data_IF_310727156810
#
_entry.id   IF_310727156810
#
_cell.length_a   1.000
_cell.length_b   1.000
_cell.length_c   1.000
_cell.angle_alpha   90.00
_cell.angle_beta   90.00
_cell.angle_gamma   90.00
#
_symmetry.space_group_name_H-M   'P 1'
#
loop_
_entity.id
_entity.type
_entity.pdbx_description
1 polymer ?
#
# COMPACT_ATOMS: atom_id res chain seq x y z
N UNK A 1 -10.37 15.93 -25.37
CA UNK A 1 -11.21 15.21 -25.08
C UNK A 1 -10.50 14.34 -24.64
N UNK A 2 -9.64 13.86 -23.42
CA UNK A 2 -9.09 13.10 -23.11
C UNK A 2 -9.32 12.70 -21.59
N UNK A 3 -10.68 12.00 -21.35
CA UNK A 3 -11.45 12.10 -20.52
C UNK A 3 -11.68 11.47 -19.01
N UNK A 4 -11.18 11.73 -17.61
CA UNK A 4 -11.17 11.31 -16.70
C UNK A 4 -11.79 9.73 -16.33
N UNK A 5 -13.24 9.94 -17.19
CA UNK A 5 -14.26 8.70 -17.34
C UNK A 5 -13.33 7.92 -17.94
N UNK A 6 -12.45 7.89 -19.08
CA UNK A 6 -12.05 6.44 -20.01
C UNK A 6 -12.83 5.38 -20.89
N UNK A 7 -14.25 6.44 -21.38
CA UNK A 7 -14.95 5.56 -21.73
C UNK A 7 -15.92 5.14 -20.94
N UNK A 8 -16.27 5.47 -19.77
CA UNK A 8 -17.61 5.37 -18.25
C UNK A 8 -18.16 6.38 -18.81
N UNK A 9 -19.36 5.90 -17.81
CA UNK A 9 -20.56 7.36 -18.28
C UNK A 9 -20.64 7.99 -17.37
N UNK A 10 -20.30 8.11 -15.94
CA UNK A 10 -20.59 8.51 -14.60
C UNK A 10 -19.05 8.54 -13.97
N UNK A 11 -18.98 9.52 -12.69
CA UNK A 11 -17.40 9.92 -12.14
C UNK A 11 -17.80 8.40 -11.26
N UNK A 12 -19.61 7.80 -11.15
CA UNK A 12 -19.55 6.81 -9.82
C UNK A 12 -18.64 5.52 -10.52
N UNK A 13 -18.84 5.77 -12.15
CA UNK A 13 -18.43 4.28 -12.61
C UNK A 13 -17.07 3.96 -12.79
N UNK A 14 -16.22 5.24 -12.28
CA UNK A 14 -14.30 5.25 -12.02
C UNK A 14 -14.31 4.82 -10.38
N UNK A 15 -14.90 5.10 -9.90
CA UNK A 15 -15.15 5.28 -8.12
C UNK A 15 -15.30 4.07 -8.07
N UNK A 16 -16.34 2.90 -8.60
CA UNK A 16 -16.79 2.08 -8.02
C UNK A 16 -15.80 1.05 -8.91
N UNK A 17 -14.83 1.43 -10.43
CA UNK A 17 -13.52 0.41 -10.88
C UNK A 17 -13.13 0.24 -9.73
N UNK A 18 -12.22 1.60 -9.02
CA UNK A 18 -11.45 1.60 -8.27
C UNK A 18 -11.00 0.97 -6.96
N UNK A 19 -12.76 1.08 -6.37
CA UNK A 19 -12.97 0.81 -4.90
C UNK A 19 -13.03 -0.99 -4.89
N UNK A 20 -13.18 -1.56 -6.40
CA UNK A 20 -13.13 -2.76 -6.56
C UNK A 20 -11.91 -3.10 -6.94
N UNK A 21 -11.04 -2.82 -7.18
CA UNK A 21 -9.21 -2.78 -7.49
C UNK A 21 -8.99 -3.79 -6.67
N UNK A 22 -8.13 -4.96 -7.53
CA UNK A 22 -7.50 -5.63 -6.83
C UNK A 22 -8.26 -6.70 -5.62
N UNK A 23 -9.80 -6.96 -5.44
CA UNK A 23 -10.29 -7.15 -4.25
C UNK A 23 -9.90 -8.97 -4.48
N UNK A 24 -9.50 -8.97 -3.62
CA UNK A 24 -9.34 -10.34 -2.96
C UNK A 24 -9.76 -10.97 -1.74
N UNK A 25 -9.82 -12.58 -1.34
CA UNK A 25 -10.26 -13.71 -0.67
C UNK A 25 -12.08 -13.59 -0.87
N UNK A 26 -12.70 -13.72 0.05
CA UNK A 26 -13.81 -14.40 0.39
C UNK A 26 -13.93 -15.68 -0.57
N UNK A 27 -13.10 -16.47 -0.68
CA UNK A 27 -13.21 -17.91 -1.51
C UNK A 27 -13.37 -17.79 -2.56
N UNK A 28 -13.55 -16.42 -3.59
CA UNK A 28 -13.19 -16.15 -4.74
C UNK A 28 -11.94 -16.73 -5.19
N UNK A 29 -12.17 -16.98 -6.80
CA UNK A 29 -10.46 -17.35 -7.57
C UNK A 29 -10.16 -16.79 -8.64
N UNK A 30 -8.95 -16.21 -8.50
CA UNK A 30 -8.13 -15.99 -9.89
C UNK A 30 -7.43 -15.88 -10.07
N UNK A 31 -7.37 -16.16 -11.40
CA UNK A 31 -6.16 -17.31 -12.37
C UNK A 31 -6.10 -18.65 -12.14
N UNK A 32 -7.04 -18.96 -12.14
CA UNK A 32 -7.51 -20.41 -11.95
C UNK A 32 -6.45 -20.87 -10.05
N UNK A 33 -6.62 -19.57 -9.23
CA UNK A 33 -6.61 -20.05 -8.11
C UNK A 33 -7.20 -19.30 -6.94
N UNK A 34 -6.72 -20.29 -5.53
CA UNK A 34 -7.74 -19.61 -4.64
C UNK A 34 -7.45 -18.25 -4.28
N UNK A 35 -8.14 -17.13 -4.38
CA UNK A 35 -8.02 -15.50 -3.91
C UNK A 35 -7.77 -15.93 -2.32
N UNK A 36 -6.69 -15.29 -2.07
CA UNK A 36 -6.24 -15.31 -0.05
C UNK A 36 -6.45 -14.12 -0.07
N UNK A 37 -7.15 -13.41 0.90
CA UNK A 37 -6.75 -12.01 2.08
C UNK A 37 -5.87 -12.32 2.73
N UNK A 38 -5.41 -10.75 3.01
CA UNK A 38 -4.43 -10.03 3.96
C UNK A 38 -4.13 -11.45 4.67
N UNK A 39 -5.12 -11.70 5.39
CA UNK A 39 -4.72 -12.23 6.98
C UNK A 39 -4.56 -13.58 6.70
N UNK A 40 -4.77 -14.56 5.36
CA UNK A 40 -4.61 -15.57 5.12
C UNK A 40 -3.36 -15.85 4.54
N UNK A 41 -2.93 -14.72 3.48
CA UNK A 41 -2.01 -14.85 2.57
C UNK A 41 -0.18 -14.40 4.12
N UNK A 42 -0.70 -13.93 5.00
CA UNK A 42 0.42 -13.46 5.74
C UNK A 42 0.48 -14.33 6.91
N UNK A 43 -0.55 -15.62 6.92
CA UNK A 43 -0.37 -16.83 7.89
C UNK A 43 0.09 -17.81 6.99
N UNK A 44 -0.08 -17.96 5.69
CA UNK A 44 1.11 -18.31 4.69
C UNK A 44 2.29 -18.51 4.39
N UNK A 45 2.74 -16.77 4.36
CA UNK A 45 3.85 -16.83 4.33
C UNK A 45 4.71 -17.14 5.90
N UNK A 46 3.87 -17.19 6.96
CA UNK A 46 4.22 -16.80 8.33
C UNK A 46 4.24 -18.68 8.63
N UNK A 47 3.60 -19.76 7.79
CA UNK A 47 3.51 -20.86 8.08
C UNK A 47 3.98 -21.78 9.03
N UNK A 48 5.37 -21.60 8.91
CA UNK A 48 6.51 -22.55 9.82
C UNK A 48 6.11 -21.64 11.50
N UNK A 49 5.53 -20.77 12.07
CA UNK A 49 5.45 -19.95 13.05
C UNK A 49 7.31 -19.98 13.86
N UNK A 50 8.02 -19.93 12.79
CA UNK A 50 9.62 -19.50 13.56
C UNK A 50 9.60 -18.20 13.64
N UNK A 51 9.83 -17.98 14.83
CA UNK A 51 10.68 -16.89 14.88
C UNK A 51 11.61 -16.18 16.41
N UNK A 52 12.66 -15.45 16.53
CA UNK A 52 13.28 -15.38 17.48
C UNK A 52 13.20 -15.39 19.26
N UNK A 53 11.59 -15.67 19.18
CA UNK A 53 11.19 -15.74 20.22
C UNK A 53 10.57 -17.09 20.50
N UNK A 54 10.91 -18.59 19.81
CA UNK A 54 11.09 -19.71 19.30
C UNK A 54 9.51 -20.27 18.32
N UNK A 55 9.84 -21.09 18.23
CA UNK A 55 8.42 -22.28 17.26
C UNK A 55 7.35 -22.00 18.62
N UNK A 56 6.68 -21.56 17.34
CA UNK A 56 4.63 -21.10 17.76
C UNK A 56 4.64 -20.26 18.44
N UNK A 57 5.96 -19.15 18.73
CA UNK A 57 5.64 -18.20 20.18
C UNK A 57 5.09 -17.06 18.78
N UNK A 58 4.05 -16.55 18.73
CA UNK A 58 3.96 -15.36 17.47
C UNK A 58 3.05 -14.14 18.50
N UNK A 59 2.94 -12.99 18.28
CA UNK A 59 2.48 -11.91 18.14
C UNK A 59 3.50 -11.59 19.34
N UNK A 60 4.99 -11.11 19.12
CA UNK A 60 5.86 -11.27 20.63
C UNK A 60 6.81 -10.53 19.93
N UNK A 61 7.30 -9.45 20.47
CA UNK A 61 8.02 -8.49 20.25
C UNK A 61 9.71 -8.88 20.77
N UNK A 62 10.68 -8.89 19.59
CA UNK A 62 11.85 -9.06 19.80
C UNK A 62 13.16 -8.30 19.99
N UNK A 63 14.19 -8.42 20.47
CA UNK A 63 15.55 -7.62 20.34
C UNK A 63 16.46 -8.47 19.41
N UNK A 64 16.94 -8.32 18.46
CA UNK A 64 17.65 -9.40 17.23
C UNK A 64 19.03 -8.58 17.08
N UNK A 65 19.70 -9.10 17.31
CA UNK A 65 21.49 -8.98 17.48
C UNK A 65 21.68 -9.26 15.49
N UNK A 66 22.30 -8.13 15.30
CA UNK A 66 22.53 -8.26 13.95
C UNK A 66 24.21 -7.80 13.35
N UNK A 67 24.98 -8.40 12.28
CA UNK A 67 26.23 -7.74 12.65
C UNK A 67 26.74 -8.05 11.44
N UNK A 68 27.96 -7.80 10.64
CA UNK A 68 28.62 -7.77 9.64
C UNK A 68 29.63 -8.40 9.58
N UNK A 69 30.19 -9.92 9.98
CA UNK A 69 31.19 -10.39 10.11
C UNK A 69 32.56 -10.47 8.77
N UNK A 70 33.57 -10.18 9.40
CA UNK A 70 34.77 -10.10 7.94
C UNK A 70 35.08 -10.96 7.24
N UNK A 71 34.15 -12.26 7.50
CA UNK A 71 34.24 -13.59 6.73
C UNK A 71 35.61 -14.03 6.10
N UNK A 72 36.44 -14.63 6.13
CA UNK A 72 37.20 -15.10 5.67
C UNK A 72 37.09 -15.80 4.04
N UNK A 73 37.55 -15.03 3.12
CA UNK A 73 37.59 -15.01 1.63
C UNK A 73 38.55 -16.49 1.31
N UNK A 74 37.60 -17.66 0.84
CA UNK A 74 37.73 -18.39 0.39
C UNK A 74 37.62 -20.21 1.21
N UNK A 75 37.23 -19.82 2.16
CA UNK A 75 36.94 -20.31 2.59
C UNK A 75 35.48 -20.95 2.49
N UNK A 76 34.82 -22.01 2.77
CA UNK A 76 33.57 -22.89 2.65
C UNK A 76 32.69 -22.15 4.03
N UNK A 77 31.72 -21.94 3.74
CA UNK A 77 30.33 -21.60 4.92
C UNK A 77 29.68 -22.92 4.77
N UNK A 78 28.80 -22.87 6.33
CA UNK A 78 27.72 -23.95 6.24
C UNK A 78 27.04 -24.63 4.84
N UNK A 79 27.18 -24.52 3.90
CA UNK A 79 26.32 -25.16 2.71
C UNK A 79 27.65 -25.32 1.72
N UNK A 80 28.44 -25.12 1.99
CA UNK A 80 29.83 -25.66 1.14
C UNK A 80 30.03 -25.00 -0.05
N UNK A 81 29.73 -23.37 -0.08
CA UNK A 81 29.21 -22.17 -0.83
C UNK A 81 30.92 -21.32 -0.72
N UNK A 82 32.19 -21.24 -1.74
CA UNK A 82 32.96 -20.24 -1.61
C UNK A 82 32.80 -18.68 -0.85
N UNK A 83 33.35 -18.49 0.17
CA UNK A 83 32.99 -17.16 0.87
C UNK A 83 33.72 -15.86 -0.20
N UNK A 84 33.51 -15.25 -0.60
CA UNK A 84 33.73 -14.33 -1.38
C UNK A 84 34.40 -13.54 -0.74
N UNK A 85 33.51 -12.62 -0.20
CA UNK A 85 33.59 -10.84 0.88
C UNK A 85 33.37 -11.10 2.25
N UNK A 86 33.43 -10.52 2.71
CA UNK A 86 32.64 -9.54 3.48
C UNK A 86 31.41 -8.45 2.74
N UNK A 87 30.96 -8.00 3.62
CA UNK A 87 29.75 -7.13 2.81
C UNK A 87 30.20 -5.53 2.98
N UNK A 88 30.26 -5.30 1.97
CA UNK A 88 30.81 -3.76 1.46
C UNK A 88 30.29 -2.25 1.93
N UNK A 89 30.95 -1.31 2.46
CA UNK A 89 30.12 0.00 2.84
C UNK A 89 28.72 -0.54 2.65
N UNK A 90 28.32 0.21 1.23
CA UNK A 90 27.36 0.15 0.52
C UNK A 90 26.23 -0.83 0.87
N UNK A 91 26.14 -2.33 0.88
CA UNK A 91 26.05 -3.06 1.23
C UNK A 91 25.08 -3.09 2.81
N UNK A 92 26.38 -3.16 3.94
CA UNK A 92 25.84 -2.70 4.90
C UNK A 92 24.94 -1.14 5.10
N UNK A 93 25.26 -0.22 4.70
CA UNK A 93 24.10 0.85 4.62
C UNK A 93 22.56 0.74 4.09
N UNK A 94 22.75 0.39 3.24
CA UNK A 94 21.51 -1.20 2.43
C UNK A 94 20.78 -1.87 3.16
N UNK A 95 21.70 -2.72 4.05
CA UNK A 95 21.47 -3.33 4.57
C UNK A 95 20.51 -2.98 6.12
N UNK A 96 21.69 -1.74 7.04
CA UNK A 96 20.63 -1.10 7.85
C UNK A 96 19.22 -0.78 7.37
N UNK A 97 19.25 -0.10 6.19
CA UNK A 97 17.73 0.66 5.87
C UNK A 97 16.88 -0.43 5.59
N UNK A 98 16.60 -1.89 5.30
CA UNK A 98 16.16 -3.06 4.72
C UNK A 98 15.79 -3.29 6.29
N UNK A 99 16.39 -3.66 7.58
CA UNK A 99 16.51 -4.01 8.78
C UNK A 99 15.68 -2.56 9.53
N UNK A 100 15.85 -1.87 9.50
CA UNK A 100 14.76 -0.26 9.48
C UNK A 100 13.21 -0.56 9.47
N UNK A 101 12.81 -1.02 7.61
CA UNK A 101 12.05 -1.06 7.22
C UNK A 101 11.14 -2.52 7.93
N UNK A 102 11.55 -3.31 8.43
CA UNK A 102 10.76 -4.34 9.07
C UNK A 102 10.70 -4.08 10.47
N UNK A 103 11.69 -3.03 11.45
CA UNK A 103 11.28 -3.15 12.85
C UNK A 103 10.27 -1.31 12.57
N UNK A 104 10.12 -0.44 11.06
CA UNK A 104 9.00 -0.20 11.00
C UNK A 104 7.44 -0.80 11.42
N UNK A 105 7.59 -1.95 10.76
CA UNK A 105 6.11 -2.76 10.73
C UNK A 105 5.60 -3.63 11.81
N UNK A 106 6.94 -4.10 12.45
CA UNK A 106 6.92 -5.19 13.40
C UNK A 106 7.45 -4.31 14.59
N UNK A 107 7.32 -4.83 16.16
CA UNK A 107 7.59 -5.37 17.03
C UNK A 107 9.12 -5.49 17.28
N UNK A 108 10.23 -5.55 16.30
CA UNK A 108 11.63 -5.76 16.02
C UNK A 108 12.74 -4.50 16.25
N UNK A 109 13.45 -4.88 17.54
CA UNK A 109 14.53 -3.82 18.04
C UNK A 109 15.86 -4.67 17.57
N UNK A 110 16.18 -3.99 15.87
CA UNK A 110 17.35 -4.49 15.97
C UNK A 110 18.73 -3.66 16.08
N UNK A 111 19.75 -4.49 17.34
CA UNK A 111 20.91 -3.82 17.69
C UNK A 111 22.23 -4.68 17.10
N UNK A 112 23.05 -3.31 16.43
CA UNK A 112 24.49 -3.95 15.83
C UNK A 112 25.40 -4.04 16.66
N UNK A 113 25.89 -5.48 16.37
CA UNK A 113 27.20 -5.96 17.48
C UNK A 113 28.35 -6.16 16.41
N UNK A 114 29.66 -6.02 16.81
CA UNK A 114 30.94 -6.75 16.68
C UNK A 114 31.03 -7.86 15.58
N UNK A 115 31.83 -7.67 14.84
CA UNK A 115 31.18 -8.89 13.73
C UNK A 115 32.24 -10.53 14.14
N UNK A 116 32.91 -10.05 15.54
CA UNK A 116 33.50 -11.12 16.14
C UNK A 116 32.47 -12.04 17.41
N UNK A 117 31.64 -11.40 17.55
CA UNK A 117 30.52 -11.65 18.60
C UNK A 117 29.67 -12.54 17.32
N UNK A 118 28.84 -13.86 18.61
CA UNK A 118 27.31 -13.99 17.89
C UNK A 118 26.36 -12.88 17.72
N UNK A 119 25.90 -13.17 16.69
CA UNK A 119 24.59 -12.33 16.92
C UNK A 119 23.39 -13.26 15.81
N UNK A 120 22.22 -12.72 15.94
CA UNK A 120 21.07 -13.55 15.67
C UNK A 120 21.25 -13.00 14.25
N UNK A 121 21.54 -12.46 13.46
CA UNK A 121 21.34 -12.40 11.82
C UNK A 121 23.18 -11.95 11.41
N UNK A 122 23.69 -12.39 10.51
CA UNK A 122 25.12 -12.36 9.97
C UNK A 122 24.38 -12.56 8.09
N UNK A 123 25.63 -11.45 7.73
CA UNK A 123 25.75 -11.25 6.39
C UNK A 123 26.99 -11.38 5.38
N UNK A 124 26.69 -11.94 4.32
CA UNK A 124 28.01 -12.43 3.77
C UNK A 124 28.16 -12.40 2.13
N UNK A 125 29.09 -12.24 1.63
CA UNK A 125 29.01 -12.81 0.21
C UNK A 125 29.91 -13.65 -0.58
N UNK A 126 29.47 -14.81 -1.33
CA UNK A 126 29.51 -15.84 -1.63
C UNK A 126 29.43 -16.20 -3.49
N UNK A 127 30.30 -17.19 -3.77
CA UNK A 127 30.29 -17.50 -5.34
C UNK A 127 29.87 -18.63 -5.15
N UNK A 128 28.81 -17.84 -5.98
CA UNK A 128 27.68 -19.13 -6.51
C UNK A 128 26.72 -18.78 -7.97
N UNK A 129 27.16 -18.99 -8.82
CA UNK A 129 26.52 -18.67 -9.99
C UNK A 129 25.01 -18.81 -10.68
N UNK A 130 24.39 -19.65 -10.23
CA UNK A 130 23.40 -20.43 -10.14
C UNK A 130 22.40 -19.46 -8.89
N UNK A 131 23.00 -18.94 -8.06
CA UNK A 131 21.93 -18.83 -6.79
C UNK A 131 21.77 -16.84 -6.76
N UNK A 132 20.82 -16.73 -6.28
CA UNK A 132 20.68 -14.87 -6.02
C UNK A 132 21.50 -14.89 -4.43
N UNK A 133 20.69 -15.24 -3.62
CA UNK A 133 21.05 -15.30 -2.41
C UNK A 133 20.03 -16.12 -1.55
N UNK A 134 20.57 -16.58 -0.16
CA UNK A 134 19.37 -17.45 0.60
C UNK A 134 19.85 -16.96 1.85
N UNK A 135 19.02 -17.40 2.63
CA UNK A 135 19.17 -17.07 4.47
C UNK A 135 18.35 -18.48 4.98
N UNK A 136 18.94 -18.27 6.52
CA UNK A 136 18.41 -19.39 7.27
C UNK A 136 17.05 -19.06 8.24
N UNK A 137 16.05 -19.73 8.38
CA UNK A 137 15.24 -19.09 9.53
C UNK A 137 15.71 -19.35 10.87
N UNK A 138 14.96 -18.38 11.70
CA UNK A 138 14.60 -18.99 13.27
C UNK A 138 14.90 -20.48 13.47
N UNK A 139 15.65 -20.73 14.28
CA UNK A 139 15.81 -21.93 15.07
C UNK A 139 15.88 -23.03 14.14
N UNK A 140 16.60 -22.63 13.01
CA UNK A 140 17.08 -23.98 11.94
C UNK A 140 17.78 -25.15 12.58
N UNK A 141 17.71 -26.11 12.44
CA UNK A 141 18.22 -27.53 12.87
C UNK A 141 17.77 -28.39 11.81
N UNK A 142 19.00 -29.64 11.71
CA UNK A 142 19.23 -30.66 10.66
C UNK A 142 18.80 -32.03 11.89
N UNK A 143 17.66 -32.49 11.53
CA UNK A 143 17.44 -33.19 12.63
C UNK A 143 16.98 -33.61 14.00
N UNK A 144 16.56 -31.80 14.33
CA UNK A 144 16.28 -31.77 15.60
C UNK A 144 18.24 -31.11 16.34
N UNK A 145 19.08 -31.32 15.47
CA UNK A 145 20.27 -30.17 15.83
C UNK A 145 20.44 -29.26 15.79
N UNK A 146 20.78 -28.41 16.17
CA UNK A 146 21.49 -26.87 16.05
C UNK A 146 22.64 -27.50 15.16
N UNK A 147 22.55 -26.30 13.98
CA UNK A 147 23.68 -26.48 13.36
C UNK A 147 24.65 -25.05 13.34
N UNK A 148 26.32 -25.32 13.58
CA UNK A 148 27.02 -24.14 13.85
C UNK A 148 27.95 -23.84 12.71
N UNK A 149 28.30 -23.13 12.91
CA UNK A 149 29.29 -22.61 11.61
C UNK A 149 31.03 -22.63 12.12
N UNK A 150 32.09 -22.36 11.23
CA UNK A 150 33.49 -22.82 11.42
C UNK A 150 33.65 -21.94 12.96
N UNK A 151 33.25 -20.77 13.31
CA UNK A 151 33.00 -20.20 14.79
C UNK A 151 32.57 -20.95 16.02
N UNK A 152 31.65 -21.94 15.81
CA UNK A 152 30.79 -22.15 16.57
C UNK A 152 29.53 -21.92 17.01
N UNK A 153 28.99 -21.17 15.99
CA UNK A 153 28.13 -20.19 15.87
C UNK A 153 26.40 -20.80 15.43
N UNK A 154 25.53 -20.62 15.75
CA UNK A 154 24.14 -21.45 14.96
C UNK A 154 24.05 -20.51 14.02
N UNK A 155 23.74 -21.22 13.10
CA UNK A 155 23.91 -20.67 11.43
C UNK A 155 22.21 -19.87 11.26
N UNK A 156 21.27 -20.06 12.31
CA UNK A 156 20.15 -19.63 12.29
C UNK A 156 20.14 -18.15 11.97
N UNK A 157 19.53 -17.97 10.61
CA UNK A 157 19.57 -16.40 10.84
C UNK A 157 20.84 -15.59 9.93
N UNK A 158 21.83 -16.67 9.58
CA UNK A 158 22.52 -16.53 8.26
C UNK A 158 21.91 -16.33 7.01
N UNK A 159 22.63 -14.99 6.44
CA UNK A 159 21.92 -14.51 5.14
C UNK A 159 23.54 -14.73 4.29
N UNK A 160 23.18 -15.27 2.99
CA UNK A 160 24.75 -15.22 1.84
C UNK A 160 24.13 -14.62 0.97
N UNK A 161 24.69 -13.78 -0.32
CA UNK A 161 24.55 -12.81 -1.70
C UNK A 161 25.45 -13.44 -2.18
N UNK A 162 24.93 -13.92 -3.25
CA UNK A 162 25.96 -14.31 -4.53
C UNK A 162 26.50 -12.90 -5.02
N UNK A 163 27.82 -13.33 -5.37
CA UNK A 163 28.71 -11.72 -6.23
C UNK A 163 28.47 -12.27 -7.74
N UNK A 164 28.41 -13.24 -7.93
CA UNK A 164 27.62 -13.58 -9.30
C UNK A 164 26.63 -12.46 -10.10
N UNK A 165 25.52 -12.27 -9.18
CA UNK A 165 24.66 -10.81 -9.67
C UNK A 165 25.64 -9.34 -9.11
N UNK A 166 25.88 -8.30 -9.70
CA UNK A 166 26.14 -7.65 -9.37
C UNK A 166 25.33 -6.24 -8.83
N UNK A 167 24.27 -6.72 -8.96
CA UNK A 167 23.35 -5.86 -8.36
C UNK A 167 23.29 -6.17 -6.64
N UNK A 168 23.67 -7.67 -6.15
CA UNK A 168 24.21 -7.37 -4.91
C UNK A 168 25.64 -6.65 -4.32
N UNK A 169 26.17 -6.92 -5.14
CA UNK A 169 27.52 -5.49 -4.65
C UNK A 169 26.72 -4.10 -4.52
N UNK A 170 25.92 -3.52 -5.34
CA UNK A 170 25.52 -2.08 -5.45
C UNK A 170 24.33 -2.15 -5.23
N UNK A 171 23.23 -2.59 -3.85
CA UNK A 171 22.13 -2.28 -3.79
C UNK A 171 21.32 -0.93 -3.59
N UNK A 172 20.59 -0.37 -4.19
CA UNK A 172 20.04 1.16 -4.58
C UNK A 172 18.59 0.36 -4.48
N UNK A 173 17.64 2.08 -3.52
CA UNK A 173 16.61 1.99 -4.19
C UNK A 173 15.83 1.56 -5.28
N UNK A 174 15.05 1.07 -6.11
CA UNK A 174 14.30 0.31 -7.23
C UNK A 174 15.41 -0.82 -7.77
N UNK A 175 16.11 -1.52 -7.59
CA UNK A 175 16.64 -2.09 -7.78
C UNK A 175 16.88 -4.01 -7.22
N UNK A 176 17.22 -4.87 -8.02
CA UNK A 176 16.52 -5.79 -7.24
C UNK A 176 17.61 -6.21 -5.94
N UNK A 177 19.03 -6.18 -6.22
CA UNK A 177 19.51 -6.00 -4.85
C UNK A 177 19.59 -5.53 -3.84
N UNK A 178 18.17 -4.43 -3.50
CA UNK A 178 17.86 -3.97 -2.54
C UNK A 178 16.37 -4.86 -1.74
N UNK A 179 15.55 -5.17 -2.80
CA UNK A 179 14.76 -6.03 -2.95
C UNK A 179 15.40 -7.48 -1.67
N UNK A 180 16.36 -8.40 -2.55
CA UNK A 180 17.05 -9.14 -2.22
C UNK A 180 17.68 -9.12 -0.92
N UNK A 181 17.91 -7.68 0.03
CA UNK A 181 18.26 -7.56 0.76
C UNK A 181 16.87 -7.73 1.90
N UNK A 182 16.08 -7.12 1.47
CA UNK A 182 14.66 -7.34 2.55
C UNK A 182 14.58 -8.32 2.59
N UNK A 183 14.11 -8.93 1.58
CA UNK A 183 13.41 -10.57 0.89
C UNK A 183 14.39 -11.27 2.10
N UNK A 184 16.05 -11.61 1.85
CA UNK A 184 16.74 -12.71 2.31
C UNK A 184 16.37 -12.43 4.41
N UNK A 185 16.60 -10.79 4.89
CA UNK A 185 16.06 -10.74 5.80
C UNK A 185 14.50 -10.94 6.61
N UNK A 186 13.31 -11.31 5.58
CA UNK A 186 12.69 -11.37 6.25
C UNK A 186 12.25 -13.01 6.08
N UNK A 187 13.42 -14.07 5.50
CA UNK A 187 13.70 -15.69 5.87
C UNK A 187 14.60 -14.91 7.21
N UNK A 188 15.13 -14.69 7.53
CA UNK A 188 16.19 -14.40 9.14
C UNK A 188 15.35 -14.00 9.49
N UNK A 189 13.90 -13.69 9.45
CA UNK A 189 12.83 -13.35 10.70
C UNK A 189 11.93 -14.46 10.52
N UNK A 190 11.48 -15.35 9.70
CA UNK A 190 10.88 -16.24 10.40
C UNK A 190 9.51 -16.30 8.67
N UNK A 191 10.08 -15.67 7.70
CA UNK A 191 8.97 -15.73 6.38
C UNK A 191 9.31 -16.17 5.79
N UNK A 192 8.28 -17.11 5.18
CA UNK A 192 8.46 -18.86 3.68
C UNK A 192 8.26 -17.75 2.60
N UNK A 193 8.54 -18.32 1.79
CA UNK A 193 8.21 -17.83 0.23
C UNK A 193 6.36 -18.12 0.44
N UNK A 194 5.50 -17.20 -0.88
CA UNK A 194 4.41 -17.61 0.08
C UNK A 194 3.81 -18.55 -0.61
N UNK A 195 4.21 -19.74 -1.40
CA UNK A 195 4.20 -20.71 -1.81
C UNK A 195 5.70 -21.99 -1.31
N UNK A 196 5.45 -23.45 -1.89
CA UNK A 196 6.49 -24.35 -1.47
C UNK A 196 6.82 -24.28 -2.75
N UNK A 197 8.10 -23.66 -2.90
CA UNK A 197 8.91 -23.78 -4.41
C UNK A 197 10.10 -23.05 -3.93
N UNK A 198 11.89 -23.47 -4.03
CA UNK A 198 12.57 -22.76 -3.81
C UNK A 198 13.41 -22.81 -5.37
N UNK A 199 14.91 -21.61 -5.51
CA UNK A 199 15.69 -21.68 -6.29
C UNK A 199 16.07 -22.87 -6.60
N UNK A 200 16.51 -23.68 -7.22
CA UNK A 200 17.21 -24.84 -7.65
C UNK A 200 16.49 -26.36 -7.41
N UNK A 201 14.85 -25.77 -7.15
CA UNK A 201 14.54 -27.43 -7.09
C UNK A 201 13.45 -27.38 -7.72
N UNK A 202 14.05 -27.84 -9.47
CA UNK A 202 13.32 -27.96 -10.66
C UNK A 202 13.18 -26.69 -11.07
N UNK A 203 12.04 -26.21 -11.88
CA UNK A 203 11.96 -25.16 -12.90
C UNK A 203 10.27 -24.70 -12.32
N UNK A 204 10.17 -23.83 -11.17
CA UNK A 204 9.13 -23.27 -10.53
C UNK A 204 8.70 -22.26 -11.70
N UNK A 205 6.89 -22.33 -11.58
CA UNK A 205 6.43 -20.72 -12.05
C UNK A 205 5.29 -20.65 -11.40
N UNK A 206 4.83 -19.29 -11.95
CA UNK A 206 3.48 -18.88 -10.93
C UNK A 206 2.64 -20.10 -11.00
N UNK A 207 2.16 -21.06 -11.92
CA UNK A 207 1.58 -21.98 -12.07
C UNK A 207 1.36 -22.81 -10.37
N UNK A 208 2.51 -22.99 -10.02
CA UNK A 208 3.28 -23.76 -8.41
C UNK A 208 2.90 -22.73 -7.26
N UNK A 209 2.28 -21.48 -7.65
CA UNK A 209 2.25 -20.49 -6.19
C UNK A 209 0.75 -21.09 -5.72
N UNK A 210 0.75 -21.33 -4.50
CA UNK A 210 -0.07 -21.88 -3.88
C UNK A 210 -1.63 -20.97 -3.80
N UNK A 211 -1.66 -20.09 -3.56
CA UNK A 211 -2.71 -18.96 -3.79
C UNK A 211 -2.13 -17.65 -4.49
N UNK A 212 -3.76 -16.84 -5.29
CA UNK A 212 -3.55 -16.47 -6.21
C UNK A 212 -2.66 -15.16 -6.28
N UNK A 213 -2.22 -14.15 -5.33
CA UNK A 213 -1.84 -13.08 -4.57
C UNK A 213 -0.33 -13.02 -4.12
N UNK A 214 0.40 -14.42 -4.32
CA UNK A 214 1.67 -14.94 -4.82
C UNK A 214 2.40 -13.91 -5.40
N UNK A 215 2.46 -12.82 -5.35
CA UNK A 215 3.15 -11.94 -6.54
C UNK A 215 4.21 -10.74 -5.94
N UNK A 216 5.33 -9.98 -6.13
CA UNK A 216 5.91 -9.11 -5.92
C UNK A 216 4.74 -7.47 -6.03
N UNK A 217 3.38 -7.64 -6.46
CA UNK A 217 2.56 -6.65 -5.94
C UNK A 217 2.43 -6.77 -4.23
N UNK A 218 2.10 -7.89 -3.74
CA UNK A 218 1.72 -8.09 -2.58
C UNK A 218 2.81 -9.01 -1.39
N UNK A 219 4.04 -9.27 -2.09
CA UNK A 219 5.16 -9.84 -0.89
C UNK A 219 6.16 -9.85 -1.86
N UNK A 220 7.40 -9.36 -1.29
CA UNK A 220 8.62 -9.21 -1.42
C UNK A 220 9.05 -10.33 -1.11
N UNK A 221 9.01 -11.68 -0.48
CA UNK A 221 9.27 -12.69 -0.41
C UNK A 221 8.53 -13.85 -1.63
N UNK A 222 7.78 -12.96 -2.43
CA UNK A 222 7.22 -14.01 -3.97
C UNK A 222 8.85 -13.68 -4.83
N UNK A 223 8.60 -14.98 -5.46
CA UNK A 223 9.43 -14.78 -6.69
C UNK A 223 8.84 -14.69 -8.29
N UNK A 224 7.51 -14.39 -8.13
CA UNK A 224 6.42 -13.98 -9.08
C UNK A 224 6.40 -12.49 -9.51
N UNK A 225 6.47 -12.12 -10.83
CA UNK A 225 6.27 -10.86 -11.41
C UNK A 225 4.81 -10.48 -10.63
N UNK A 226 4.62 -8.79 -10.24
CA UNK A 226 3.43 -8.22 -10.30
C UNK A 226 2.50 -8.23 -11.25
N UNK A 227 3.05 -8.31 -12.70
CA UNK A 227 2.10 -8.45 -13.74
C UNK A 227 1.10 -9.81 -13.73
N UNK A 228 1.47 -10.89 -12.85
CA UNK A 228 0.67 -11.92 -12.69
C UNK A 228 -0.46 -11.69 -12.07
N UNK A 229 -0.36 -10.76 -11.62
CA UNK A 229 -1.41 -10.09 -10.38
C UNK A 229 -2.27 -8.68 -11.05
N UNK A 230 -1.63 -8.26 -12.04
CA UNK A 230 -2.05 -7.16 -12.70
C UNK A 230 -1.50 -5.61 -12.34
N UNK A 231 -0.43 -6.02 -11.62
CA UNK A 231 0.58 -4.63 -10.91
C UNK A 231 1.33 -4.81 -12.05
N UNK A 232 2.11 -3.37 -12.09
CA UNK A 232 3.47 -3.14 -12.79
C UNK A 232 3.96 -1.49 -12.77
N UNK A 233 5.17 -2.20 -11.81
CA UNK A 233 6.34 -1.56 -11.07
C UNK A 233 6.94 -1.06 -12.42
N UNK A 234 6.58 -1.08 -13.41
CA UNK A 234 8.22 -0.05 -14.44
C UNK A 234 9.29 -0.65 -14.79
N UNK A 235 9.56 -2.27 -14.05
CA UNK A 235 10.92 -2.43 -13.83
C UNK A 235 11.46 -2.66 -12.80
N UNK A 236 11.17 -1.58 -11.53
CA UNK A 236 11.16 -1.39 -10.41
C UNK A 236 11.05 -2.40 -9.29
N UNK A 237 11.59 -2.27 -8.16
CA UNK A 237 11.47 -3.07 -7.28
C UNK A 237 11.08 -2.69 -5.67
N UNK A 238 10.23 -3.31 -4.90
CA UNK A 238 10.03 -2.80 -3.85
C UNK A 238 11.27 -2.94 -2.74
N UNK A 239 11.60 -2.05 -2.34
CA UNK A 239 12.93 -2.35 -1.28
C UNK A 239 12.31 -1.79 0.52
N UNK A 240 11.06 -2.56 0.73
CA UNK A 240 10.44 -2.34 1.91
C UNK A 240 9.31 -3.51 2.10
N UNK A 241 9.09 -4.39 2.87
CA UNK A 241 8.01 -5.36 3.19
C UNK A 241 6.53 -4.27 2.72
N UNK A 242 5.99 -5.40 1.87
CA UNK A 242 5.06 -5.03 1.11
C UNK A 242 3.58 -5.96 2.01
N UNK A 243 2.10 -5.46 1.34
CA UNK A 243 1.26 -6.01 2.35
C UNK A 243 1.10 -6.93 3.29
N UNK A 244 1.28 -8.02 2.23
CA UNK A 244 1.06 -9.34 3.01
C UNK A 244 2.33 -9.40 3.88
N UNK A 245 3.49 -9.11 3.47
CA UNK A 245 4.81 -9.07 4.44
C UNK A 245 4.32 -8.57 5.74
N UNK A 246 3.75 -7.51 5.42
CA UNK A 246 3.48 -6.81 7.04
C UNK A 246 2.71 -7.53 7.54
N UNK A 247 1.13 -8.09 6.91
CA UNK A 247 0.72 -8.98 7.88
C UNK A 247 1.19 -10.10 8.32
N UNK A 248 2.47 -10.90 7.77
CA UNK A 248 2.89 -12.13 8.35
C UNK A 248 4.08 -11.77 9.37
N UNK A 249 4.85 -10.68 8.94
CA UNK A 249 5.53 -10.25 10.11
C UNK A 249 4.45 -9.58 11.13
N UNK A 250 3.81 -9.29 11.47
CA UNK A 250 3.02 -8.85 12.61
C UNK A 250 2.72 -9.95 12.83
N UNK A 251 2.06 -10.84 12.90
CA UNK A 251 1.30 -11.97 12.74
C UNK A 251 2.52 -12.79 13.86
N UNK A 252 3.97 -12.77 13.16
CA UNK A 252 4.76 -13.18 13.91
C UNK A 252 5.42 -12.65 15.65
N UNK A 253 5.60 -11.12 15.36
CA UNK A 253 6.23 -10.34 16.42
C UNK A 253 5.15 -8.91 17.17
N UNK A 254 3.74 -9.48 16.56
CA UNK A 254 3.15 -8.12 16.66
C UNK A 254 3.07 -6.86 15.74
N UNK A 255 2.47 -6.09 15.80
CA UNK A 255 2.07 -4.78 15.29
C UNK A 255 3.38 -3.50 15.77
N UNK A 256 4.19 -2.70 15.28
CA UNK A 256 4.47 -1.30 15.74
C UNK A 256 3.75 -0.28 16.44
N UNK A 257 2.95 -0.20 17.03
CA UNK A 257 2.12 0.75 17.27
C UNK A 257 2.84 2.05 17.87
N UNK A 258 4.17 2.30 17.44
CA UNK A 258 4.91 3.46 17.85
C UNK A 258 5.72 4.16 16.41
N UNK A 259 5.56 3.78 15.73
CA UNK A 259 6.17 4.24 14.29
C UNK A 259 5.03 5.19 13.58
N UNK A 260 5.36 6.40 13.20
CA UNK A 260 4.63 7.57 12.68
C UNK A 260 3.76 7.84 13.42
N UNK A 261 3.60 7.92 14.67
CA UNK A 261 2.16 8.58 15.45
C UNK A 261 1.74 9.44 15.47
N UNK A 262 2.37 10.66 14.23
CA UNK A 262 2.27 11.84 14.00
C UNK A 262 2.11 12.53 12.78
N UNK A 263 1.20 13.69 12.16
CA UNK A 263 0.47 13.74 10.88
C UNK A 263 2.06 13.78 10.16
N UNK A 264 1.97 12.31 9.30
CA UNK A 264 3.17 11.71 8.33
C UNK A 264 2.37 12.15 6.83
N UNK A 265 3.37 12.89 5.88
CA UNK A 265 3.60 12.87 4.72
C UNK A 265 4.78 11.86 3.82
N UNK A 266 3.53 11.26 2.68
CA UNK A 266 4.19 10.36 1.71
C UNK A 266 3.76 10.53 0.43
N UNK A 267 5.00 10.08 0.03
CA UNK A 267 5.21 10.99 -1.36
C UNK A 267 5.96 11.80 -1.74
N UNK A 268 5.64 12.92 -2.08
CA UNK A 268 6.07 14.35 -2.20
C UNK A 268 6.18 15.05 -1.00
N UNK A 269 7.44 15.55 -0.40
CA UNK A 269 7.49 16.68 0.66
C UNK A 269 7.28 15.81 1.76
N UNK A 270 7.74 14.10 1.81
CA UNK A 270 7.47 13.25 2.74
C UNK A 270 8.82 13.62 3.82
N UNK A 271 8.01 13.24 5.03
CA UNK A 271 8.82 13.49 6.17
C UNK A 271 9.12 12.07 6.82
N UNK A 272 9.09 11.02 6.12
CA UNK A 272 8.90 9.70 7.06
C UNK A 272 10.70 9.27 7.50
N UNK A 273 11.30 10.16 6.69
CA UNK A 273 12.91 9.84 7.00
C UNK A 273 12.77 8.34 6.17
N UNK A 274 12.32 7.98 4.95
CA UNK A 274 12.58 6.59 4.85
C UNK A 274 12.34 6.95 2.82
N UNK A 275 13.34 6.36 2.48
CA UNK A 275 13.79 6.72 0.79
C UNK A 275 12.59 5.76 0.54
N UNK A 276 12.28 4.79 0.21
CA UNK A 276 11.00 4.22 -0.60
C UNK A 276 9.81 5.00 0.05
N UNK A 277 9.62 5.95 0.56
CA UNK A 277 8.18 6.49 0.69
C UNK A 277 8.35 7.82 0.28
N UNK A 278 9.70 8.09 -0.16
CA UNK A 278 9.95 9.38 -0.22
C UNK A 278 9.82 9.83 -2.26
N UNK A 279 9.36 10.35 -2.77
CA UNK A 279 9.50 11.17 -4.27
C UNK A 279 10.20 12.99 -3.87
N UNK A 280 11.81 12.53 -4.98
CA UNK A 280 12.27 13.46 -4.90
C UNK A 280 11.97 14.76 -6.30
N UNK A 281 11.19 14.10 -7.36
CA UNK A 281 10.84 14.76 -8.46
C UNK A 281 10.41 13.56 -9.37
N UNK A 282 9.33 14.38 -9.85
CA UNK A 282 8.58 13.44 -10.76
C UNK A 282 8.84 12.30 -11.51
N UNK A 283 9.87 11.76 -11.24
CA UNK A 283 10.94 10.53 -12.33
C UNK A 283 10.80 9.44 -11.00
N UNK A 284 10.97 10.06 -9.99
CA UNK A 284 10.99 8.73 -8.91
C UNK A 284 10.13 7.75 -8.84
N UNK A 285 10.22 6.37 -9.13
CA UNK A 285 9.50 5.62 -9.13
C UNK A 285 9.10 5.29 -7.28
N UNK A 286 8.00 5.08 -6.39
CA UNK A 286 7.30 4.73 -5.80
C UNK A 286 6.30 3.17 -5.72
N UNK A 287 7.13 2.33 -4.93
CA UNK A 287 6.74 1.35 -4.55
C UNK A 287 7.01 1.12 -3.23
N UNK A 288 5.37 1.27 -2.54
CA UNK A 288 5.28 0.57 -0.86
C UNK A 288 4.15 0.03 -0.47
N UNK A 289 3.97 -0.44 0.60
CA UNK A 289 2.86 -0.54 1.49
C UNK A 289 3.15 0.53 2.55
N UNK A 290 2.14 1.29 3.13
CA UNK A 290 1.75 1.97 4.14
C UNK A 290 2.13 1.20 5.31
N UNK A 291 2.89 1.38 6.23
CA UNK A 291 2.49 1.33 7.73
C UNK A 291 2.01 3.09 8.58
N UNK A 292 1.96 2.79 9.51
CA UNK A 292 1.10 4.23 10.01
C UNK A 292 0.24 3.94 11.05
N UNK A 293 0.76 4.02 12.35
CA UNK A 293 -0.09 3.77 13.93
C UNK A 293 -0.94 5.06 14.37
N UNK A 294 -0.47 6.20 13.41
CA UNK A 294 -1.63 7.28 13.73
C UNK A 294 -1.14 8.58 13.44
N UNK A 295 -1.72 9.79 13.37
CA UNK A 295 -1.47 11.07 13.34
C UNK A 295 -2.72 11.36 11.89
N UNK A 296 -2.76 12.57 11.74
CA UNK A 296 -3.38 12.68 10.17
C UNK A 296 -2.79 12.90 9.16
N UNK A 297 -2.85 12.01 8.06
CA UNK A 297 -1.53 11.62 7.72
C UNK A 297 -1.98 11.91 5.98
N UNK A 298 -0.69 11.90 4.61
CA UNK A 298 -1.27 12.56 3.99
C UNK A 298 -0.12 11.45 2.53
N UNK A 299 -1.11 10.97 1.82
CA UNK A 299 -0.56 10.80 0.46
C UNK A 299 -0.41 11.64 -0.39
N UNK A 300 0.67 12.83 -0.68
CA UNK A 300 1.10 13.52 -1.41
C UNK A 300 1.84 12.90 -2.40
N UNK A 301 0.87 13.02 -3.91
CA UNK A 301 1.27 12.93 -5.21
C UNK A 301 1.36 14.05 -6.41
N UNK A 302 1.27 14.95 -5.63
CA UNK A 302 1.29 16.32 -6.52
C UNK A 302 2.71 16.70 -7.65
N UNK A 303 3.72 15.99 -7.45
CA UNK A 303 4.70 16.04 -8.36
C UNK A 303 4.38 15.23 -9.88
N UNK A 304 3.32 14.22 -9.31
CA UNK A 304 3.06 13.29 -10.76
C UNK A 304 2.18 14.25 -11.81
N UNK A 305 2.56 14.01 -13.00
CA UNK A 305 1.31 14.17 -14.12
C UNK A 305 0.77 13.49 -14.96
N UNK A 306 1.14 12.15 -14.66
CA UNK A 306 0.48 10.99 -15.17
C UNK A 306 -0.95 10.94 -14.49
N UNK A 307 -2.08 10.51 -15.06
CA UNK A 307 -3.71 9.79 -14.40
C UNK A 307 -3.21 9.10 -13.28
N UNK A 308 -3.59 9.02 -12.18
CA UNK A 308 -3.62 8.46 -10.91
C UNK A 308 -5.07 7.86 -10.28
N UNK A 309 -4.60 6.97 -9.67
CA UNK A 309 -5.95 6.28 -9.04
C UNK A 309 -5.32 5.94 -7.58
N UNK A 310 -5.91 6.70 -6.36
CA UNK A 310 -5.90 6.86 -5.40
C UNK A 310 -6.85 6.19 -4.36
N UNK A 311 -6.56 5.63 -3.02
CA UNK A 311 -7.62 5.00 -2.41
C UNK A 311 -6.66 4.69 -1.11
N UNK A 312 -7.83 5.54 -0.42
CA UNK A 312 -7.38 5.94 1.11
C UNK A 312 -7.94 4.74 1.75
N UNK A 313 -8.88 3.78 1.40
CA UNK A 313 -9.07 2.49 2.17
C UNK A 313 -7.56 1.76 2.53
N UNK A 314 -7.49 1.02 3.97
CA UNK A 314 -6.93 0.06 4.18
C UNK A 314 -7.00 -1.21 3.13
N UNK A 315 -5.98 -2.04 2.90
CA UNK A 315 -6.07 -3.57 1.85
C UNK A 315 -6.17 -2.64 0.29
N UNK A 316 -6.34 -1.67 0.17
CA UNK A 316 -6.46 -1.04 -1.10
C UNK A 316 -5.30 -0.83 -1.80
N UNK A 317 -5.51 -0.83 -2.48
CA UNK A 317 -4.38 -0.35 -4.16
C UNK A 317 -4.19 0.73 -4.75
N UNK A 318 -3.17 1.81 -5.12
CA UNK A 318 -3.49 2.72 -6.27
C UNK A 318 -2.39 2.50 -6.88
N UNK A 319 -2.98 3.15 -8.10
CA UNK A 319 -1.93 3.55 -9.49
C UNK A 319 -1.33 4.91 -9.37
N UNK A 320 -0.12 5.34 -8.67
CA UNK A 320 0.83 6.31 -9.19
C UNK A 320 2.17 6.60 -9.39
N UNK A 321 2.47 7.99 -10.12
CA UNK A 321 3.23 8.03 -10.99
C UNK A 321 3.60 7.03 -12.29
N UNK A 322 2.78 6.76 -12.76
CA UNK A 322 2.56 6.11 -13.70
C UNK A 322 2.81 4.48 -13.91
N UNK A 323 3.05 4.02 -12.95
CA UNK A 323 2.59 2.40 -12.17
C UNK A 323 0.86 2.14 -12.12
N UNK A 324 1.06 0.63 -11.64
CA UNK A 324 0.00 0.11 -11.25
C UNK A 324 -0.33 -0.60 -9.91
N UNK A 325 -1.10 -0.48 -8.77
CA UNK A 325 -0.96 -1.09 -7.77
C UNK A 325 0.25 -1.28 -6.88
N UNK A 326 1.25 -0.15 -7.10
CA UNK A 326 2.14 0.08 -6.75
C UNK A 326 2.45 1.14 -4.95
N UNK A 327 1.06 1.13 -4.84
CA UNK A 327 1.13 1.78 -3.50
C UNK A 327 -0.23 1.13 -2.87
N UNK A 328 -0.10 0.49 -1.55
CA UNK A 328 -0.53 0.24 -1.19
C UNK A 328 -1.37 0.68 0.45
N UNK A 329 -2.31 0.25 1.35
CA UNK A 329 -2.16 0.71 2.88
C UNK A 329 -2.59 -0.38 3.38
N UNK A 330 -1.90 -0.75 4.28
CA UNK A 330 -1.76 -2.03 5.21
C UNK A 330 -3.07 -1.98 5.92
N UNK A 331 -3.65 -3.35 6.51
CA UNK A 331 -4.45 -3.56 7.30
C UNK A 331 -4.14 -3.07 8.64
N UNK A 332 -5.30 -1.97 9.01
CA UNK A 332 -5.41 -1.75 10.54
C UNK A 332 -4.76 -0.46 10.60
N UNK A 333 -4.20 0.28 9.24
CA UNK A 333 -3.60 1.69 9.01
C UNK A 333 -4.85 2.79 8.32
N UNK A 334 -4.77 3.57 9.10
CA UNK A 334 -5.87 5.05 8.63
C UNK A 334 -4.79 5.68 8.07
N UNK A 335 -5.06 6.31 6.86
CA UNK A 335 -4.53 7.59 5.97
C UNK A 335 -5.71 8.45 6.08
N UNK A 336 -5.68 10.03 6.30
CA UNK A 336 -6.90 10.61 6.16
C UNK A 336 -6.92 11.59 4.85
N UNK A 337 -5.45 11.65 4.35
CA UNK A 337 -5.51 12.87 3.09
C UNK A 337 -4.77 12.59 2.04
N UNK A 338 -5.61 12.79 0.67
CA UNK A 338 -4.53 12.65 -0.46
C UNK A 338 -4.59 14.20 -1.38
N UNK A 339 -3.39 14.08 -2.00
CA UNK A 339 -3.20 15.33 -3.36
C UNK A 339 -2.94 14.75 -4.34
N UNK A 340 -3.94 14.44 -5.10
CA UNK A 340 -3.29 14.27 -6.19
C UNK A 340 -2.29 15.64 -7.56
N UNK A 341 -2.59 15.32 -8.57
CA UNK A 341 -0.97 15.64 -9.42
C UNK A 341 -1.57 16.57 -10.35
N UNK A 342 -0.98 16.74 -11.86
CA UNK A 342 -1.51 17.41 -13.06
C UNK A 342 -2.23 16.27 -13.62
N UNK A 343 -2.64 15.23 -13.74
CA UNK A 343 -3.01 14.69 -14.39
C UNK A 343 -4.83 14.25 -13.94
N UNK A 344 -5.52 13.84 -14.84
CA UNK A 344 -6.91 13.45 -14.30
C UNK A 344 -7.22 11.77 -13.36
N UNK A 345 -7.06 12.40 -12.54
CA UNK A 345 -6.70 11.45 -11.39
C UNK A 345 -8.92 10.61 -10.93
N UNK A 346 -8.42 9.92 -10.03
CA UNK A 346 -9.44 9.06 -9.58
C UNK A 346 -8.79 9.08 -7.76
N UNK A 347 -9.78 9.78 -7.21
CA UNK A 347 -9.77 9.34 -5.78
C UNK A 347 -10.67 9.31 -4.94
N UNK A 348 -9.94 8.42 -4.21
CA UNK A 348 -11.33 7.98 -3.05
C UNK A 348 -11.14 7.65 -2.02
N UNK A 349 -11.89 8.72 -0.62
CA UNK A 349 -11.31 8.70 0.49
C UNK A 349 -11.67 7.42 1.33
N UNK A 350 -11.79 7.47 2.74
CA UNK A 350 -12.28 6.28 3.31
C UNK A 350 -13.53 6.29 4.62
N UNK A 351 -13.40 6.44 5.47
CA UNK A 351 -14.82 6.30 6.22
C UNK A 351 -14.11 7.62 7.69
N UNK A 352 -13.19 7.97 7.57
CA UNK A 352 -12.98 9.20 8.13
C UNK A 352 -12.75 10.75 7.88
N UNK A 353 -12.79 11.32 8.12
CA UNK A 353 -12.56 12.73 7.98
C UNK A 353 -11.53 13.11 7.07
N UNK A 354 -11.79 13.44 5.81
CA UNK A 354 -10.65 13.40 4.77
C UNK A 354 -10.28 14.33 4.05
N UNK A 355 -9.30 15.15 4.36
CA UNK A 355 -9.24 16.38 2.94
C UNK A 355 -8.32 15.85 1.32
N UNK A 356 -9.23 16.27 0.37
CA UNK A 356 -8.68 15.35 -0.95
C UNK A 356 -8.41 16.96 -1.72
N UNK A 357 -7.35 17.00 -2.40
CA UNK A 357 -7.09 17.91 -3.84
C UNK A 357 -6.62 17.39 -4.68
N UNK A 358 -7.89 17.16 -5.72
CA UNK A 358 -7.42 16.54 -7.29
C UNK A 358 -5.92 17.20 -7.69
N UNK A 359 -5.89 18.75 -7.96
CA UNK A 359 -5.05 19.50 -8.15
C UNK A 359 -4.92 20.21 -9.43
N UNK A 360 -4.27 19.49 -10.85
CA UNK A 360 -4.63 20.16 -12.33
C UNK A 360 -4.95 19.18 -12.87
N UNK A 361 -6.13 19.13 -13.43
CA UNK A 361 -6.13 18.22 -14.90
C UNK A 361 -7.94 18.34 -14.36
N UNK A 362 -8.80 16.88 -14.88
CA UNK A 362 -10.21 16.68 -14.55
C UNK A 362 -10.50 15.48 -13.61
N UNK A 363 -10.84 15.88 -12.60
CA UNK A 363 -10.28 14.67 -11.48
C UNK A 363 -12.12 14.38 -10.96
N UNK A 364 -11.81 13.09 -10.58
CA UNK A 364 -13.02 12.31 -10.17
C UNK A 364 -13.17 12.62 -8.58
N UNK A 365 -13.56 12.63 -7.43
CA UNK A 365 -13.45 12.60 -5.96
C UNK A 365 -14.63 11.99 -5.52
N UNK A 366 -13.97 11.33 -4.70
CA UNK A 366 -14.86 10.33 -3.47
C UNK A 366 -14.73 10.35 -2.24
N UNK A 367 -15.42 11.32 -1.35
CA UNK A 367 -15.02 11.51 -0.43
C UNK A 367 -15.06 10.69 0.64
N UNK A 368 -15.79 9.66 0.65
CA UNK A 368 -16.50 8.39 1.47
C UNK A 368 -17.33 8.89 2.22
N UNK A 369 -17.38 8.56 3.57
CA UNK A 369 -18.14 8.76 5.41
C UNK A 369 -17.22 9.27 5.79
N UNK A 370 -18.26 10.29 6.34
CA UNK A 370 -16.92 11.00 7.50
C UNK A 370 -17.61 12.93 7.00
N UNK A 371 -16.78 13.72 7.48
CA UNK A 371 -17.06 14.97 7.48
C UNK A 371 -15.50 15.41 6.37
N UNK A 372 -15.40 15.32 4.88
CA UNK A 372 -14.60 15.37 4.40
C UNK A 372 -14.19 17.34 3.65
N UNK A 373 -13.12 17.14 3.28
CA UNK A 373 -13.28 18.74 2.34
C UNK A 373 -12.48 18.36 1.04
N UNK A 374 -13.33 18.30 0.18
CA UNK A 374 -12.72 18.58 -1.13
C UNK A 374 -12.76 19.39 -2.08
N UNK A 375 -11.44 19.32 -2.59
CA UNK A 375 -10.82 20.71 -3.68
C UNK A 375 -10.80 20.26 -5.12
N UNK A 376 -11.29 20.59 -5.72
CA UNK A 376 -11.56 19.77 -7.44
C UNK A 376 -10.24 20.48 -8.12
N UNK A 377 -9.44 21.66 -7.29
CA UNK A 377 -8.73 22.31 -8.11
C UNK A 377 -9.32 22.72 -9.52
N UNK A 378 -8.00 22.64 -10.62
CA UNK A 378 -8.00 23.78 -11.64
C UNK A 378 -8.69 22.44 -12.78
N UNK A 379 -9.51 22.33 -13.43
CA UNK A 379 -10.27 21.73 -14.31
C UNK A 379 -11.89 21.66 -14.40
N UNK A 380 -12.21 20.61 -14.98
CA UNK A 380 -13.42 20.03 -15.38
C UNK A 380 -13.48 19.00 -13.83
N UNK A 381 -13.76 19.11 -12.41
CA UNK A 381 -13.72 18.12 -11.73
C UNK A 381 -15.48 17.62 -11.71
N UNK A 382 -15.55 16.12 -10.94
CA UNK A 382 -16.72 15.96 -10.37
C UNK A 382 -16.31 15.13 -8.90
N UNK A 383 -17.48 15.43 -8.07
CA UNK A 383 -17.99 15.40 -6.56
C UNK A 383 -18.24 13.88 -6.86
N UNK A 384 -18.45 13.21 -6.33
CA UNK A 384 -19.44 11.76 -6.64
C UNK A 384 -19.95 11.70 -4.94
N UNK A 385 -21.40 11.09 -4.90
CA UNK A 385 -21.44 10.67 -3.39
C UNK A 385 -22.52 9.47 -4.00
N UNK A 386 -22.89 8.71 -3.27
CA UNK A 386 -22.96 7.25 -3.58
C UNK A 386 -23.93 6.70 -2.29
N UNK A 387 -23.60 6.96 -1.21
CA UNK A 387 -24.21 6.88 0.20
C UNK A 387 -24.87 7.89 1.18
N UNK A 388 -25.78 7.74 1.41
CA UNK A 388 -26.43 8.76 2.63
C UNK A 388 -25.60 9.41 3.60
N UNK A 389 -24.16 8.18 3.99
CA UNK A 389 -22.95 8.14 5.19
C UNK A 389 -22.29 9.24 4.22
N UNK A 390 -22.03 9.48 3.46
CA UNK A 390 -21.24 9.62 3.04
C UNK A 390 -20.95 11.66 3.05
N UNK A 391 -22.36 12.29 3.09
CA UNK A 391 -22.32 13.46 3.42
C UNK A 391 -23.68 13.42 4.29
N UNK A 392 -23.84 13.44 5.16
CA UNK A 392 -24.90 13.50 6.63
C UNK A 392 -25.24 14.52 6.75
N UNK A 393 -26.48 14.98 6.96
CA UNK A 393 -27.16 16.50 7.21
C UNK A 393 -26.32 16.62 8.82
N UNK A 394 -26.03 15.92 9.55
CA UNK A 394 -24.86 16.24 10.75
C UNK A 394 -23.87 16.41 10.74
N UNK A 395 -23.26 16.04 9.64
CA UNK A 395 -21.69 16.24 9.43
C UNK A 395 -21.39 16.48 7.40
N UNK A 396 -21.58 17.55 7.28
CA UNK A 396 -22.15 17.63 5.81
C UNK A 396 -20.51 17.64 5.64
N UNK A 397 -20.20 16.87 3.93
CA UNK A 397 -19.36 17.50 3.32
C UNK A 397 -18.86 18.95 3.27
N UNK A 398 -17.89 19.67 2.65
CA UNK A 398 -17.21 20.42 1.76
C UNK A 398 -16.69 20.91 1.26
N UNK A 399 -17.50 20.91 -0.20
CA UNK A 399 -16.65 21.18 -1.52
C UNK A 399 -16.59 22.77 -1.48
N UNK A 400 -14.97 23.03 -1.44
CA UNK A 400 -14.68 24.15 -1.58
C UNK A 400 -13.62 24.97 -2.26
N UNK A 401 -14.00 24.64 -3.45
CA UNK A 401 -13.56 25.49 -4.42
C UNK A 401 -14.43 25.67 -6.10
N UNK A 402 -16.02 25.13 -5.70
CA UNK A 402 -16.69 24.33 -6.71
C UNK A 402 -16.93 25.56 -8.19
N UNK A 403 -16.52 25.11 -8.91
CA UNK A 403 -16.69 26.49 -10.20
C UNK A 403 -18.29 25.76 -11.05
N UNK A 404 -19.24 26.40 -11.08
CA UNK A 404 -20.32 26.10 -11.63
C UNK A 404 -19.96 25.97 -13.50
N UNK A 405 -20.41 25.48 -14.28
CA UNK A 405 -20.17 25.48 -15.75
C UNK A 405 -19.13 24.41 -16.13
N UNK A 406 -18.38 24.45 -14.95
CA UNK A 406 -16.61 23.57 -15.10
C UNK A 406 -17.13 21.86 -14.13
N UNK A 407 -17.10 22.10 -12.86
CA UNK A 407 -17.39 20.74 -12.17
C UNK A 407 -18.71 20.56 -12.28
N UNK A 408 -18.94 19.38 -11.39
CA UNK A 408 -19.91 18.85 -11.66
C UNK A 408 -20.24 17.64 -10.12
N UNK A 409 -21.69 17.95 -9.75
CA UNK A 409 -21.42 16.94 -8.38
C UNK A 409 -22.58 15.46 -8.86
N UNK A 410 -21.77 14.46 -8.66
CA UNK A 410 -22.65 13.34 -9.30
C UNK A 410 -23.45 12.65 -8.14
N UNK A 411 -24.34 12.46 -8.37
CA UNK A 411 -25.67 11.88 -7.51
C UNK A 411 -26.29 10.33 -8.35
N UNK A 412 -25.35 10.44 -9.78
CA UNK A 412 -26.47 9.10 -10.45
C UNK A 412 -26.49 7.93 -9.96
N UNK A 413 -25.51 7.90 -9.07
CA UNK A 413 -26.14 6.11 -8.14
C UNK A 413 -27.38 6.40 -7.31
N UNK A 414 -28.03 7.71 -6.46
CA UNK A 414 -29.14 7.02 -6.15
C UNK A 414 -30.64 6.91 -6.59
N UNK A 415 -29.75 7.12 -8.67
CA UNK A 415 -31.02 7.06 -9.49
C UNK A 415 -31.24 5.81 -9.97
N UNK A 416 -29.86 4.62 -9.68
CA UNK A 416 -29.90 3.37 -9.82
C UNK A 416 -31.06 2.51 -9.46
N UNK A 417 -31.02 1.37 -9.88
CA UNK A 417 -32.04 0.16 -10.07
C UNK A 417 -33.68 0.51 -9.50
N UNK A 418 -34.35 0.00 -8.80
CA UNK A 418 -35.45 0.19 -8.51
C UNK A 418 -36.28 1.31 -8.63
N UNK A 419 -35.35 2.11 -7.98
CA UNK A 419 -35.59 3.80 -7.24
C UNK A 419 -36.09 4.57 -9.32
N UNK A 420 -35.27 4.08 -9.85
CA UNK A 420 -35.68 4.89 -11.43
C UNK A 420 -35.00 6.26 -11.69
N UNK A 421 -34.88 6.22 -13.19
CA UNK A 421 -34.02 7.94 -13.86
C UNK A 421 -34.42 9.10 -13.10
N UNK A 422 -35.63 9.29 -12.66
CA UNK A 422 -36.45 10.37 -11.79
C UNK A 422 -36.33 11.02 -10.40
N UNK A 423 -35.36 9.69 -10.16
CA UNK A 423 -35.91 9.42 -8.13
C UNK A 423 -34.91 11.05 -8.13
N UNK A 424 -33.94 11.00 -7.85
CA UNK A 424 -33.48 12.04 -7.37
C UNK A 424 -33.78 13.56 -8.50
N UNK A 425 -34.88 14.60 -7.86
CA UNK A 425 -35.49 15.89 -8.67
C UNK A 425 -35.48 16.97 -7.43
N UNK A 426 -34.91 17.98 -8.15
CA UNK A 426 -34.90 18.95 -7.68
C UNK A 426 -36.12 20.02 -7.56
N UNK A 427 -36.55 20.18 -6.38
CA UNK A 427 -37.51 20.92 -5.63
C UNK A 427 -37.43 22.48 -5.32
N UNK A 428 -38.43 23.40 -4.75
CA UNK A 428 -37.99 24.82 -4.46
C UNK A 428 -38.55 24.29 -2.94
N UNK A 429 -38.92 23.64 -2.15
CA UNK A 429 -39.50 22.95 -1.30
C UNK A 429 -39.45 21.71 -0.58
N UNK A 430 -39.23 21.00 0.24
CA UNK A 430 -39.46 20.14 0.65
C UNK A 430 -40.84 19.41 1.15
N UNK A 431 -41.76 18.70 0.18
CA UNK A 431 -42.95 17.98 0.54
C UNK A 431 -42.61 16.96 1.26
N UNK A 432 -41.62 16.33 2.13
CA UNK A 432 -41.17 15.21 1.90
C UNK A 432 -41.57 13.74 1.37
N UNK A 433 -41.32 14.11 0.29
CA UNK A 433 -41.19 12.90 -0.48
C UNK A 433 -39.72 12.55 -0.65
N UNK A 434 -39.53 11.25 -1.20
CA UNK A 434 -38.27 10.72 -0.99
C UNK A 434 -38.23 11.03 -2.73
N UNK A 435 -36.86 11.12 -2.54
CA UNK A 435 -35.87 11.74 -3.77
C UNK A 435 -35.82 12.99 -3.86
N UNK A 436 -36.66 14.14 -3.44
CA UNK A 436 -36.50 15.34 -3.23
C UNK A 436 -35.02 15.75 -2.76
N UNK A 437 -34.59 17.27 -3.65
CA UNK A 437 -33.57 17.56 -4.17
C UNK A 437 -33.88 18.92 -4.02
N UNK A 438 -33.46 19.88 -2.84
CA UNK A 438 -33.36 21.33 -2.80
C UNK A 438 -31.84 22.12 -2.73
N UNK A 439 -31.45 22.74 -3.95
CA UNK A 439 -30.33 23.48 -3.64
C UNK A 439 -30.71 25.46 -3.44
N UNK A 440 -30.17 25.35 -2.28
CA UNK A 440 -29.96 27.03 -2.10
C UNK A 440 -28.93 27.42 -1.64
N UNK A 441 -28.69 29.20 -1.96
CA UNK A 441 -27.25 29.75 -2.08
C UNK A 441 -27.42 30.83 -1.20
N UNK A 442 -26.22 31.27 -0.59
CA UNK A 442 -26.18 32.55 -0.05
C UNK A 442 -25.30 33.55 -0.32
N UNK A 443 -25.78 34.18 -1.48
CA UNK A 443 -24.83 35.07 -2.01
C UNK A 443 -23.56 36.02 -1.22
N UNK A 444 -24.18 36.22 0.23
CA UNK A 444 -23.13 36.74 1.22
C UNK A 444 -21.76 36.17 1.95
N UNK A 445 -22.27 34.88 2.32
CA UNK A 445 -21.00 33.90 2.22
C UNK A 445 -20.45 33.17 1.21
N UNK A 446 -21.28 33.48 -0.22
CA UNK A 446 -20.95 32.26 -1.06
C UNK A 446 -21.04 30.91 -1.20
N UNK A 447 -22.22 30.63 -0.53
CA UNK A 447 -22.46 29.47 0.12
C UNK A 447 -23.31 28.54 -0.66
N UNK A 448 -23.56 27.21 -1.24
CA UNK A 448 -24.22 26.90 -1.57
C UNK A 448 -24.70 25.41 -0.86
N UNK A 449 -26.18 25.52 -0.63
CA UNK A 449 -26.32 24.33 0.17
C UNK A 449 -27.61 23.03 -0.69
N UNK A 450 -26.58 21.74 -0.95
CA UNK A 450 -27.43 20.79 -1.91
C UNK A 450 -28.07 20.34 -0.58
N UNK A 451 -28.86 19.92 -0.23
CA UNK A 451 -29.62 18.47 0.69
C UNK A 451 -30.76 17.81 -0.10
N UNK A 452 -30.85 16.48 0.23
CA UNK A 452 -31.70 15.60 -0.33
C UNK A 452 -32.44 14.86 0.70
N UNK A 453 -33.65 14.05 0.36
CA UNK A 453 -34.26 12.86 1.22
C UNK A 453 -34.24 11.69 0.31
N UNK A 454 -33.62 10.99 0.52
CA UNK A 454 -33.44 9.55 0.23
C UNK A 454 -34.25 8.89 0.63
N UNK A 455 -34.68 8.75 2.13
CA UNK A 455 -35.71 8.00 2.78
C UNK A 455 -37.03 8.42 2.80
N UNK A 456 -36.95 9.58 2.34
CA UNK A 456 -37.93 10.56 2.72
C UNK A 456 -38.27 11.49 3.99
N UNK A 457 -39.05 12.17 4.29
CA UNK A 457 -39.38 12.79 5.29
C UNK A 457 -39.00 14.15 5.76
N UNK A 458 -39.78 15.12 6.37
CA UNK A 458 -39.28 16.38 6.71
C UNK A 458 -38.24 16.85 6.94
N UNK A 459 -37.13 16.48 7.14
CA UNK A 459 -35.62 16.70 7.29
C UNK A 459 -34.92 16.26 6.03
N UNK A 460 -33.43 16.83 5.88
CA UNK A 460 -32.69 15.95 4.96
C UNK A 460 -32.00 14.68 5.31
N UNK A 461 -31.79 13.93 4.98
CA UNK A 461 -30.94 12.61 5.39
C UNK A 461 -29.78 12.86 4.97
N UNK A 462 -29.25 13.83 3.95
CA UNK A 462 -28.03 14.25 2.90
C UNK A 462 -28.00 15.75 3.20
N UNK A 463 -26.19 15.85 3.64
CA UNK A 463 -26.35 17.90 2.61
C UNK A 463 -24.65 17.50 2.34
N UNK A 464 -24.66 18.57 1.82
CA UNK A 464 -23.32 19.09 1.11
C UNK A 464 -23.52 20.57 1.24
N UNK A 465 -21.86 21.27 1.90
CA UNK A 465 -21.80 22.57 1.80
C UNK A 465 -20.63 22.49 0.57
N UNK A 466 -21.06 23.82 -0.56
CA UNK A 466 -20.96 24.28 -1.60
C UNK A 466 -20.15 25.48 -1.22
N UNK A 467 -18.53 25.42 -1.65
CA UNK A 467 -18.15 26.76 -1.37
C UNK A 467 -18.16 27.52 -3.00
N UNK A 468 -19.22 28.31 -3.24
CA UNK A 468 -19.44 28.75 -5.13
C UNK A 468 -20.89 28.72 -4.71
N UNK A 469 -21.44 28.87 -6.08
CA UNK A 469 -22.47 29.34 -6.48
C UNK A 469 -22.87 27.67 -7.31
N UNK A 470 -23.83 26.99 -6.97
CA UNK A 470 -24.23 25.76 -8.17
C UNK A 470 -25.27 25.96 -8.95
N UNK A 471 -25.62 25.13 -9.90
CA UNK A 471 -26.98 25.46 -11.05
C UNK A 471 -27.22 24.46 -11.19
N UNK A 472 -28.42 23.90 -11.14
CA UNK A 472 -29.56 22.78 -10.99
C UNK A 472 -29.20 22.44 -12.86
N UNK A 473 -29.25 23.33 -13.90
CA UNK A 473 -29.15 22.68 -14.99
C UNK A 473 -27.81 22.55 -16.06
N UNK A 474 -26.98 22.44 -14.94
CA UNK A 474 -25.49 22.71 -15.45
C UNK A 474 -24.87 21.49 -14.55
N UNK A 475 -24.84 21.17 -13.35
CA UNK A 475 -23.87 21.33 -12.23
C UNK A 475 -24.01 19.82 -11.87
N UNK A 476 -24.75 19.05 -12.51
CA UNK A 476 -25.41 17.63 -11.68
C UNK A 476 -25.45 16.65 -12.85
N UNK A 477 -25.12 15.94 -12.41
CA UNK A 477 -25.33 14.41 -12.89
C UNK A 477 -26.25 14.04 -12.56
N UNK A 478 -27.51 13.47 -12.57
CA UNK A 478 -28.63 12.71 -11.78
C UNK A 478 -29.03 11.67 -12.84
#
# INVERSE_FOLDING_TARGET
MDNALKGKKTGWDSINDLLNYHQRGNGSSVNNKTSYDIDQAGKEIARGEQSWNGVHVTDKGATVTYSFPSWEPGKKNFNGDTIHSAFNPEQQAQTKLSLQSWSDVANIKFVEVSGDQYSNITFGNIVAPDTQAYAMLPQSTDNGKIIYDDRSFDISGQSWYSTSDPENLAPELGNYGRLTLTHEIGHTLGLNHPGDYNAGEGNPSYADATYAEDSRQFSDMSYWNEPNTGGDNGGNYSAAPLIDDIAAIQHLYGANMTTRTGDTVYGFHSNTDRDFYTAKDSNQKLIFAVWDAGGNDTLDFSGYSQNQRINLNEGSFSDVGGLKGNISIAAGATIENAIGGAGNDVIVGNAADNVIKGGAGNDVIYGGGGQDQLWGGSGNDIFVFSDLKDSSSKSPDQIRDFESGKDKIDLSFFNQGDKGSDFIHFVDHFSGQAGEALLSYDARSNLSELAFNVDGGTNPDFMVQIVGQANVASDFIV
#
